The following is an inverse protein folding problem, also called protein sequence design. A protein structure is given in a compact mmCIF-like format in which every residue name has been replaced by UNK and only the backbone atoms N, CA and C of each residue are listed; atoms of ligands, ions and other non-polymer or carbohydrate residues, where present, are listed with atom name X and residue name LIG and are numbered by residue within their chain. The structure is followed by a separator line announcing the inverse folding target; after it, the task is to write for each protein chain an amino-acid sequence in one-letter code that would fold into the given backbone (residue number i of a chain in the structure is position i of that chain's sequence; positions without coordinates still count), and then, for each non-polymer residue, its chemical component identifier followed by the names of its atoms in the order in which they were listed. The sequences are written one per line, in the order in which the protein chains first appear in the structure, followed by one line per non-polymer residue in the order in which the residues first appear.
data_IF_332417033637
#
_entry.id   IF_332417033637
#
_cell.length_a   1.000
_cell.length_b   1.000
_cell.length_c   1.000
_cell.angle_alpha   90.00
_cell.angle_beta   90.00
_cell.angle_gamma   90.00
#
_symmetry.space_group_name_H-M   'P 1'
#
loop_
_entity.id
_entity.type
_entity.pdbx_description
1 polymer ?
#
# COMPACT_ATOMS: atom_id res chain seq x y z
N UNK A 1 25.12 -3.19 -8.21
CA UNK A 1 23.48 -3.99 -8.26
C UNK A 1 22.46 -3.08 -7.28
N UNK A 2 21.16 -3.22 -8.18
CA UNK A 2 19.82 -2.79 -8.05
C UNK A 2 19.39 -3.71 -7.66
N UNK A 3 18.96 -4.12 -6.54
CA UNK A 3 17.26 -5.15 -6.20
C UNK A 3 16.08 -4.02 -5.97
N UNK A 4 14.54 -4.19 -6.81
CA UNK A 4 14.05 -3.50 -7.03
C UNK A 4 12.58 -4.07 -6.74
N UNK A 5 12.28 -4.31 -5.00
CA UNK A 5 10.69 -5.13 -5.32
C UNK A 5 9.73 -4.76 -4.75
N UNK A 6 8.65 -4.53 -5.88
CA UNK A 6 7.50 -4.00 -5.53
C UNK A 6 6.73 -4.34 -5.23
N UNK A 7 5.76 -4.36 -3.81
CA UNK A 7 5.19 -5.19 -3.29
C UNK A 7 5.85 -6.34 -2.32
N UNK A 8 6.89 -6.19 -1.69
CA UNK A 8 7.47 -7.21 -0.72
C UNK A 8 6.40 -8.23 0.01
N UNK A 9 5.36 -7.50 0.25
CA UNK A 9 4.56 -8.78 1.17
C UNK A 9 3.73 -9.65 0.38
N UNK A 10 3.52 -9.70 -1.16
CA UNK A 10 3.37 -10.49 -1.89
C UNK A 10 4.15 -11.76 -2.11
N UNK A 11 5.50 -11.88 -1.73
CA UNK A 11 6.32 -12.86 -1.55
C UNK A 11 7.24 -12.34 -0.30
N UNK A 12 7.46 -13.54 0.53
CA UNK A 12 7.76 -13.95 1.91
C UNK A 12 9.35 -14.00 1.38
N UNK A 13 10.39 -13.72 1.87
CA UNK A 13 12.10 -13.91 1.51
C UNK A 13 12.24 -13.69 2.93
N UNK A 14 12.11 -15.38 4.08
CA UNK A 14 12.59 -15.09 5.04
C UNK A 14 14.48 -14.88 5.36
N UNK A 15 14.99 -14.44 4.71
CA UNK A 15 16.96 -14.33 4.54
C UNK A 15 16.85 -12.75 4.25
N UNK A 16 16.05 -12.02 3.63
CA UNK A 16 15.87 -10.71 3.30
C UNK A 16 16.23 -9.52 4.26
N UNK A 17 16.32 -9.77 5.82
CA UNK A 17 16.96 -8.73 6.61
C UNK A 17 19.06 -9.27 6.49
N UNK A 18 19.04 -10.37 6.08
CA UNK A 18 20.45 -10.84 5.85
C UNK A 18 20.92 -10.36 4.83
N UNK A 19 20.49 -10.95 3.55
CA UNK A 19 20.84 -10.30 2.46
C UNK A 19 21.07 -8.51 2.31
N UNK A 20 20.38 -7.68 2.94
CA UNK A 20 20.02 -6.04 3.12
C UNK A 20 21.26 -5.79 3.37
N UNK A 21 21.72 -6.56 4.65
CA UNK A 21 22.78 -6.44 5.23
C UNK A 21 24.36 -6.55 5.08
N UNK A 22 24.13 -7.67 4.52
CA UNK A 22 25.67 -9.04 4.00
C UNK A 22 25.65 -7.71 2.50
N UNK A 23 24.51 -7.48 1.46
CA UNK A 23 24.99 -7.18 0.03
C UNK A 23 25.33 -5.68 0.24
N UNK A 24 24.93 -5.06 1.44
CA UNK A 24 25.16 -3.76 1.67
C UNK A 24 26.48 -3.21 1.76
N UNK A 25 27.46 -4.41 1.91
CA UNK A 25 28.75 -3.53 2.37
C UNK A 25 29.52 -4.00 0.40
N UNK A 26 28.81 -5.07 -0.21
CA UNK A 26 28.75 -5.04 -1.53
C UNK A 26 28.39 -4.14 -2.47
N UNK A 27 28.14 -2.82 -2.04
CA UNK A 27 27.17 -2.04 -3.45
C UNK A 27 26.15 -2.09 -3.79
N UNK A 28 24.99 -3.44 -2.43
CA UNK A 28 24.25 -3.51 -3.65
C UNK A 28 23.06 -2.96 -2.85
N UNK A 29 22.48 -2.07 -3.52
CA UNK A 29 20.87 -1.23 -3.33
C UNK A 29 19.56 -2.11 -3.24
N UNK A 30 18.92 -1.92 -2.27
CA UNK A 30 17.64 -2.55 -2.27
C UNK A 30 16.34 -1.37 -2.03
N UNK A 31 15.90 -1.81 -3.02
CA UNK A 31 14.28 -0.79 -2.78
C UNK A 31 13.07 -1.63 -2.53
N UNK A 32 12.55 -1.02 -1.51
CA UNK A 32 11.35 -2.00 -1.01
C UNK A 32 10.15 -1.18 -1.11
N UNK A 33 9.15 -1.87 -2.51
CA UNK A 33 7.96 -1.07 -1.88
C UNK A 33 6.72 -1.96 -0.73
N UNK A 34 6.36 -1.01 -0.14
CA UNK A 34 5.00 -2.03 0.95
C UNK A 34 3.90 -1.03 0.59
N UNK A 35 2.75 -1.64 0.84
CA UNK A 35 1.52 -0.56 1.30
C UNK A 35 1.35 -0.10 2.48
N UNK A 36 2.18 -1.31 3.49
CA UNK A 36 1.75 -1.07 4.88
C UNK A 36 2.45 -1.43 5.71
N UNK A 37 2.93 -0.34 6.85
CA UNK A 37 3.74 -1.59 7.77
C UNK A 37 3.67 -2.58 8.82
N UNK A 38 2.09 -2.35 8.61
CA UNK A 38 1.49 -3.61 9.56
C UNK A 38 1.54 -4.80 8.81
N UNK A 39 1.49 -4.76 7.05
CA UNK A 39 1.58 -5.88 6.66
C UNK A 39 2.80 -6.69 6.42
N UNK A 40 3.98 -5.55 6.29
CA UNK A 40 5.12 -6.15 6.68
C UNK A 40 5.62 -6.83 7.97
N UNK A 41 4.77 -6.37 9.39
CA UNK A 41 4.86 -7.29 10.41
C UNK A 41 4.03 -8.47 10.59
N UNK A 42 3.40 -7.96 10.21
CA UNK A 42 1.86 -9.84 9.58
C UNK A 42 2.48 -11.19 8.82
N UNK A 43 3.38 -10.92 8.16
CA UNK A 43 4.21 -11.65 7.07
C UNK A 43 5.25 -12.22 8.07
N UNK A 44 6.59 -11.03 8.29
CA UNK A 44 7.90 -11.35 8.92
C UNK A 44 7.79 -11.60 9.87
N UNK A 45 6.49 -10.79 10.62
CA UNK A 45 6.72 -10.99 12.33
C UNK A 45 7.27 -9.54 13.25
N UNK A 46 6.64 -8.97 13.72
CA UNK A 46 7.28 -7.91 14.51
C UNK A 46 8.45 -7.58 14.58
N UNK A 47 9.81 -8.74 15.34
CA UNK A 47 10.82 -8.73 15.42
C UNK A 47 11.67 -8.62 13.82
N UNK A 48 11.57 -9.35 12.73
CA UNK A 48 11.94 -9.13 11.82
C UNK A 48 11.46 -8.08 10.69
N UNK A 49 10.37 -7.59 10.35
CA UNK A 49 9.94 -6.80 10.12
C UNK A 49 10.73 -5.31 10.50
N UNK A 50 10.68 -5.35 12.10
CA UNK A 50 11.15 -4.05 12.48
C UNK A 50 12.75 -4.47 12.38
N UNK A 51 13.49 -5.08 11.59
CA UNK A 51 14.63 -5.47 11.18
C UNK A 51 15.01 -4.55 10.34
N UNK A 52 14.02 -5.18 8.97
CA UNK A 52 13.45 -4.89 7.65
C UNK A 52 13.70 -3.47 7.52
N UNK A 53 12.82 -2.32 8.40
CA UNK A 53 12.69 -1.19 8.07
C UNK A 53 13.70 -0.58 8.63
N UNK A 54 14.45 -1.25 9.65
CA UNK A 54 15.54 -0.87 10.49
C UNK A 54 16.83 -0.34 9.29
N UNK A 55 17.29 -1.78 9.20
CA UNK A 55 18.31 -1.82 8.03
C UNK A 55 17.71 -1.11 6.39
N UNK A 56 17.15 -0.84 6.61
CA UNK A 56 17.00 0.32 5.06
C UNK A 56 16.91 1.85 5.83
N UNK A 57 17.93 2.40 5.50
CA UNK A 57 18.41 3.42 6.04
C UNK A 57 17.76 4.86 5.33
N UNK A 58 17.10 4.83 4.14
CA UNK A 58 16.25 5.68 3.42
C UNK A 58 14.78 5.32 3.34
N UNK A 59 14.23 6.42 3.88
CA UNK A 59 12.74 5.81 4.19
C UNK A 59 11.80 6.75 2.93
N UNK A 60 10.89 6.44 2.71
CA UNK A 60 10.06 7.61 1.24
C UNK A 60 8.54 6.77 1.98
N UNK A 61 8.30 8.29 2.92
CA UNK A 61 6.49 8.39 3.53
C UNK A 61 5.98 8.82 2.19
N UNK A 62 4.79 7.76 1.94
CA UNK A 62 3.27 8.75 1.63
C UNK A 62 2.04 8.25 2.28
N UNK A 63 1.20 8.98 2.28
CA UNK A 63 0.32 8.91 3.20
C UNK A 63 0.13 7.36 3.61
N UNK A 64 0.21 7.11 4.93
CA UNK A 64 0.01 5.22 5.29
C UNK A 64 -1.68 5.15 5.40
N UNK A 65 -2.32 5.69 5.01
CA UNK A 65 -3.94 5.35 5.38
C UNK A 65 -3.93 4.87 7.20
N UNK A 66 -3.29 4.63 7.66
CA UNK A 66 -3.28 4.53 9.30
C UNK A 66 -2.64 5.41 10.39
N UNK A 67 -3.17 5.97 11.43
CA UNK A 67 -2.84 6.69 12.26
C UNK A 67 -1.11 6.19 12.69
N UNK A 68 -1.13 4.96 13.24
CA UNK A 68 -0.19 4.79 13.83
C UNK A 68 1.10 4.80 13.34
N UNK A 69 1.10 4.50 11.88
CA UNK A 69 2.88 4.54 11.48
C UNK A 69 3.03 6.18 11.33
N UNK A 70 1.42 7.06 11.01
CA UNK A 70 1.95 8.14 10.98
C UNK A 70 2.46 9.02 11.86
N UNK A 71 2.10 8.42 13.21
CA UNK A 71 2.97 9.09 14.77
C UNK A 71 3.86 8.78 15.18
N UNK A 72 4.35 6.98 14.28
CA UNK A 72 5.89 6.50 14.63
C UNK A 72 6.51 7.32 13.82
N UNK A 73 6.06 7.63 12.96
CA UNK A 73 6.93 8.71 11.48
C UNK A 73 7.28 9.71 11.94
N UNK A 74 6.05 10.29 12.66
CA UNK A 74 6.44 11.76 13.15
C UNK A 74 7.06 11.78 14.35
N UNK A 75 7.35 11.18 15.18
CA UNK A 75 7.95 10.72 16.56
C UNK A 75 9.42 10.70 15.49
N UNK A 76 9.29 9.75 14.95
CA UNK A 76 11.04 9.60 14.41
C UNK A 76 11.54 11.24 13.72
N UNK A 77 10.99 11.77 13.31
CA UNK A 77 11.11 12.84 12.31
C UNK A 77 11.54 14.02 13.54
N UNK A 78 10.83 14.06 14.22
CA UNK A 78 10.91 14.55 15.63
C UNK A 78 10.75 15.92 15.97
N UNK A 79 10.81 16.70 16.91
CA UNK A 79 10.16 17.93 17.33
C UNK A 79 11.31 19.27 17.57
N UNK A 80 10.37 20.45 16.94
CA UNK A 80 10.94 21.34 16.49
C UNK A 80 10.20 22.68 17.66
N UNK A 81 11.16 23.58 18.60
CA UNK A 81 10.62 24.61 19.52
C UNK A 81 10.41 25.52 18.61
N UNK A 82 9.11 25.98 18.59
CA UNK A 82 8.32 27.70 17.92
C UNK A 82 8.13 28.55 19.08
N UNK A 83 8.28 29.51 19.06
CA UNK A 83 8.24 31.13 19.81
C UNK A 83 7.05 31.34 19.21
N UNK A 84 6.06 31.28 19.78
CA UNK A 84 4.40 31.54 20.12
C UNK A 84 4.48 33.43 20.61
N UNK A 85 4.31 34.10 19.74
CA UNK A 85 4.29 35.54 20.19
C UNK A 85 2.29 35.55 20.07
N UNK A 86 1.93 36.30 21.37
CA UNK A 86 0.34 36.21 21.34
C UNK A 86 0.89 38.12 21.29
N UNK A 87 -0.30 38.58 21.18
CA UNK A 87 -0.54 40.26 21.25
C UNK A 87 -1.49 40.31 21.44
N UNK A 88 -1.85 40.97 22.86
CA UNK A 88 -3.31 41.27 23.73
C UNK A 88 -3.48 42.94 23.15
N UNK A 89 -4.51 43.27 23.09
CA UNK A 89 -4.82 44.73 23.07
C UNK A 89 -6.27 44.78 24.18
N UNK A 90 -6.09 45.73 24.92
CA UNK A 90 -6.69 46.00 25.65
C UNK A 90 -7.28 47.80 25.01
N UNK A 91 -9.18 47.57 24.97
CA UNK A 91 -9.31 49.15 25.11
C UNK A 91 -10.03 49.48 26.25
N UNK A 92 -9.59 50.39 26.99
CA UNK A 92 -10.25 51.01 28.45
C UNK A 92 -11.22 51.70 27.93
N UNK A 93 -12.70 51.50 28.55
CA UNK A 93 -13.35 53.08 27.93
C UNK A 93 -14.15 53.24 29.01
N UNK A 94 -13.52 54.81 29.29
CA UNK A 94 -13.60 55.58 30.89
C UNK A 94 -12.74 56.61 30.83
N UNK A 95 -13.21 58.17 30.62
CA UNK A 95 -12.65 59.17 30.68
C UNK A 95 -11.62 59.69 29.20
N UNK A 96 -11.17 58.82 29.65
CA UNK A 96 -9.40 59.09 28.86
C UNK A 96 -9.74 57.73 27.61
N UNK A 97 -9.53 57.68 26.63
CA UNK A 97 -9.36 56.72 25.52
C UNK A 97 -7.88 55.63 25.54
N UNK A 98 -7.32 54.93 26.86
CA UNK A 98 -6.40 54.32 26.86
C UNK A 98 -6.16 52.96 25.88
N UNK A 99 -5.21 52.79 24.77
CA UNK A 99 -5.47 51.78 24.17
C UNK A 99 -3.78 50.84 24.74
N UNK A 100 -4.08 49.62 25.34
CA UNK A 100 -2.87 49.11 26.14
C UNK A 100 -2.30 47.85 25.36
N UNK A 101 -1.35 47.57 24.71
CA UNK A 101 -0.38 46.46 23.94
C UNK A 101 0.14 45.73 25.06
N UNK A 102 0.19 44.30 25.26
CA UNK A 102 0.60 43.51 25.68
C UNK A 102 1.00 42.67 24.99
N UNK A 103 2.37 41.93 25.20
CA UNK A 103 3.07 40.96 24.66
C UNK A 103 3.22 39.67 25.41
N UNK A 104 3.24 38.55 24.86
CA UNK A 104 3.25 37.34 25.39
C UNK A 104 4.30 36.40 25.00
N UNK A 105 5.51 35.99 25.31
CA UNK A 105 6.21 34.85 24.25
C UNK A 105 5.86 33.86 24.81
N UNK A 106 5.63 32.20 24.62
CA UNK A 106 5.65 31.11 24.67
C UNK A 106 6.54 30.39 23.95
N UNK A 107 6.88 29.52 24.93
CA UNK A 107 8.23 28.80 24.11
C UNK A 107 7.51 27.27 24.00
N UNK A 108 6.63 26.69 22.97
CA UNK A 108 6.13 25.48 22.70
C UNK A 108 7.31 24.42 21.81
N UNK A 109 7.02 23.24 22.27
CA UNK A 109 7.83 21.89 21.63
C UNK A 109 6.22 21.73 20.72
N UNK A 110 6.65 21.31 19.50
CA UNK A 110 5.66 20.67 18.38
C UNK A 110 6.50 19.82 17.32
N UNK A 111 5.79 18.74 16.82
CA UNK A 111 6.20 18.17 15.54
C UNK A 111 6.98 18.44 14.31
N UNK A 112 7.83 18.11 14.02
CA UNK A 112 8.55 18.45 12.82
C UNK A 112 7.22 18.83 11.66
N UNK A 113 6.86 17.58 11.17
CA UNK A 113 5.48 16.94 10.88
C UNK A 113 4.90 16.43 11.39
N UNK A 114 3.26 16.69 12.00
CA UNK A 114 2.24 15.95 12.79
C UNK A 114 1.65 14.65 12.13
N UNK A 115 1.57 14.17 12.65
CA UNK A 115 0.85 12.93 12.47
C UNK A 115 -0.59 13.12 10.88
N UNK A 116 -1.29 14.24 11.35
CA UNK A 116 -2.67 14.66 10.89
C UNK A 116 -2.00 15.13 8.99
N UNK A 117 -1.01 15.70 9.64
CA UNK A 117 -0.34 16.63 8.34
C UNK A 117 0.11 15.49 7.16
N UNK A 118 0.54 14.08 7.87
CA UNK A 118 0.98 13.45 6.98
C UNK A 118 -0.18 12.53 6.29
N UNK A 119 -1.63 12.30 7.01
CA UNK A 119 -2.27 11.65 6.57
C UNK A 119 -3.33 12.49 5.87
N UNK A 120 -2.98 13.82 5.79
CA UNK A 120 -3.12 14.75 4.83
C UNK A 120 -2.64 14.89 3.28
N UNK A 121 -1.89 13.76 3.41
CA UNK A 121 -1.09 14.29 1.78
C UNK A 121 -1.32 13.79 0.93
N UNK A 122 -1.47 14.93 -0.02
CA UNK A 122 -2.46 14.34 -1.50
C UNK A 122 -1.32 13.50 -2.38
N UNK A 123 -2.22 12.93 -3.28
CA UNK A 123 -1.35 11.79 -3.94
C UNK A 123 0.26 12.32 -4.48
N UNK A 124 0.82 11.71 -4.42
CA UNK A 124 2.47 12.10 -4.79
C UNK A 124 3.23 12.90 -4.00
N UNK A 125 2.71 13.21 -3.02
CA UNK A 125 3.47 14.10 -2.27
C UNK A 125 3.79 13.22 -1.37
N UNK A 126 4.97 13.15 -0.58
CA UNK A 126 5.93 12.22 0.22
C UNK A 126 6.72 13.05 0.77
N UNK A 127 7.03 12.55 2.00
CA UNK A 127 8.28 12.68 2.80
C UNK A 127 9.69 11.92 2.92
N UNK A 128 10.91 12.57 2.87
CA UNK A 128 12.09 11.53 2.15
C UNK A 128 12.85 12.00 3.13
N UNK A 129 13.48 10.93 3.87
CA UNK A 129 14.48 11.01 5.28
C UNK A 129 15.36 10.23 4.60
N UNK A 130 16.98 10.45 4.49
CA UNK A 130 17.66 9.74 4.31
C UNK A 130 19.08 10.47 5.02
N UNK A 131 19.99 9.09 5.66
CA UNK A 131 21.67 9.89 6.32
C UNK A 131 22.16 10.60 5.45
N UNK A 132 22.09 10.80 4.10
CA UNK A 132 22.95 11.54 3.17
C UNK A 132 22.11 12.88 3.28
N UNK A 133 20.84 13.01 3.77
CA UNK A 133 20.02 14.30 3.97
C UNK A 133 20.93 14.67 5.48
N UNK A 134 21.94 15.80 5.75
CA UNK A 134 22.72 16.08 6.97
C UNK A 134 22.80 17.78 6.41
N UNK A 135 22.62 18.26 7.39
CA UNK A 135 22.57 19.80 8.02
C UNK A 135 23.50 20.21 9.25
N UNK A 136 24.61 20.31 8.99
CA UNK A 136 25.03 21.63 10.16
C UNK A 136 24.96 20.59 11.45
N UNK A 137 25.39 18.99 11.76
CA UNK A 137 24.79 18.35 13.27
C UNK A 137 24.34 17.49 12.92
N UNK A 138 22.97 17.81 12.12
CA UNK A 138 21.32 16.86 12.50
C UNK A 138 21.32 15.92 10.76
N UNK A 139 21.40 14.26 11.06
CA UNK A 139 21.55 13.85 9.85
C UNK A 139 19.65 13.08 10.13
N UNK A 140 19.13 12.87 8.65
CA UNK A 140 18.06 12.40 8.29
C UNK A 140 17.49 13.25 8.50
N UNK A 141 17.09 14.62 7.98
CA UNK A 141 16.24 15.55 7.95
C UNK A 141 15.15 15.28 6.84
N UNK A 142 13.92 15.26 7.61
CA UNK A 142 12.66 15.27 6.91
C UNK A 142 11.94 16.25 5.32
N UNK A 143 12.21 15.60 4.52
CA UNK A 143 12.10 16.30 3.05
C UNK A 143 10.77 15.98 2.45
N UNK A 144 9.72 17.01 3.00
CA UNK A 144 8.57 17.19 2.31
C UNK A 144 9.01 17.55 0.75
N UNK A 145 8.41 16.73 -0.09
CA UNK A 145 7.84 16.79 -1.74
C UNK A 145 7.16 16.27 -2.52
N UNK A 146 6.66 16.47 -3.67
CA UNK A 146 5.74 16.33 -4.50
C UNK A 146 6.11 15.66 -5.51
N UNK A 147 6.32 14.22 -5.67
CA UNK A 147 7.25 13.59 -6.75
C UNK A 147 6.39 14.24 -8.22
N UNK A 148 7.36 14.73 -8.98
CA UNK A 148 6.92 15.34 -10.28
C UNK A 148 6.51 14.34 -11.03
N UNK A 149 5.42 13.96 -11.71
CA UNK A 149 5.39 12.65 -13.05
C UNK A 149 5.52 13.46 -14.41
N UNK A 150 6.55 13.06 -15.01
CA UNK A 150 6.60 14.02 -16.09
C UNK A 150 5.72 13.95 -17.38
N UNK A 151 5.11 14.77 -17.70
CA UNK A 151 4.47 14.93 -19.17
C UNK A 151 4.25 14.09 -20.02
N UNK A 152 5.41 13.56 -20.16
CA UNK A 152 5.72 12.81 -21.35
C UNK A 152 5.20 11.08 -20.79
N UNK A 153 5.21 11.36 -19.26
CA UNK A 153 4.74 9.96 -19.10
C UNK A 153 3.41 10.06 -18.74
N UNK A 154 2.65 10.76 -18.16
CA UNK A 154 1.57 11.10 -18.44
C UNK A 154 0.54 11.06 -20.01
N UNK A 155 0.95 11.35 -20.84
CA UNK A 155 1.08 11.13 -22.44
C UNK A 155 0.81 9.59 -22.89
N UNK A 156 2.04 8.94 -22.10
CA UNK A 156 1.80 7.67 -22.55
C UNK A 156 0.90 6.67 -21.80
N UNK A 157 0.94 7.13 -20.55
CA UNK A 157 -0.31 6.51 -19.63
C UNK A 157 -1.47 7.00 -20.78
N UNK A 158 -2.06 8.19 -21.10
CA UNK A 158 -3.67 8.13 -21.99
C UNK A 158 -3.24 7.74 -23.33
N UNK A 159 -2.26 7.57 -23.76
CA UNK A 159 -1.93 7.02 -25.20
C UNK A 159 -2.18 5.19 -24.55
N UNK A 160 -1.61 4.63 -24.29
CA UNK A 160 -1.72 3.33 -23.81
C UNK A 160 -3.09 2.94 -23.66
N UNK A 161 -4.05 3.82 -22.54
CA UNK A 161 -5.82 3.59 -22.45
C UNK A 161 -6.57 3.73 -23.92
N UNK A 162 -5.71 5.02 -24.58
CA UNK A 162 -6.61 5.07 -25.74
C UNK A 162 -6.18 3.73 -26.61
N UNK A 163 -5.23 3.05 -26.69
CA UNK A 163 -4.91 2.14 -27.52
C UNK A 163 -5.47 0.84 -27.32
N UNK A 164 -6.07 0.57 -25.92
CA UNK A 164 -6.93 -0.56 -24.86
C UNK A 164 -7.82 -0.83 -26.24
N UNK A 165 -9.04 0.14 -25.96
CA UNK A 165 -9.99 0.09 -26.69
C UNK A 165 -9.53 -0.20 -28.24
N UNK A 166 -8.81 0.35 -28.74
CA UNK A 166 -8.93 0.82 -30.39
C UNK A 166 -7.52 -0.87 -30.71
N UNK A 167 -6.65 -1.26 -29.86
CA UNK A 167 -6.00 -2.27 -30.82
C UNK A 167 -5.98 -3.20 -29.61
N UNK A 168 -5.50 -3.06 -28.17
CA UNK A 168 -5.70 -4.06 -27.63
C UNK A 168 -6.56 -5.41 -27.25
N UNK A 169 -7.92 -4.62 -27.20
CA UNK A 169 -8.93 -5.38 -27.11
C UNK A 169 -9.15 -6.21 -28.30
N UNK A 170 -9.89 -5.40 -29.39
CA UNK A 170 -10.20 -6.21 -30.32
C UNK A 170 -8.74 -7.25 -30.68
N UNK A 171 -7.77 -7.05 -30.82
CA UNK A 171 -6.44 -8.06 -30.75
C UNK A 171 -6.83 -9.04 -29.99
N UNK A 172 -7.08 -9.03 -28.61
CA UNK A 172 -7.63 -10.12 -27.67
C UNK A 172 -8.28 -10.94 -28.40
N UNK A 173 -9.67 -10.16 -28.00
CA UNK A 173 -10.81 -10.77 -28.80
C UNK A 173 -11.04 -11.43 -30.21
N UNK A 174 -10.18 -10.78 -31.05
CA UNK A 174 -10.08 -11.39 -32.41
C UNK A 174 -9.12 -12.89 -32.06
N UNK A 175 -8.19 -13.32 -31.35
CA UNK A 175 -7.61 -14.38 -30.89
C UNK A 175 -8.25 -15.24 -30.19
N UNK A 176 -9.25 -14.68 -29.25
CA UNK A 176 -10.57 -15.98 -28.85
C UNK A 176 -10.76 -16.53 -29.61
N UNK A 177 -10.48 -17.87 -29.64
CA UNK A 177 -11.30 -18.68 -30.60
C UNK A 177 -12.05 -19.01 -29.33
N UNK A 178 -13.35 -19.28 -29.34
CA UNK A 178 -14.19 -19.36 -28.05
C UNK A 178 -14.50 -21.02 -28.30
N UNK A 179 -14.02 -21.94 -27.96
CA UNK A 179 -14.47 -23.13 -27.66
C UNK A 179 -15.92 -23.92 -27.90
N UNK A 180 -16.32 -24.22 -28.42
CA UNK A 180 -17.65 -25.10 -28.89
C UNK A 180 -17.87 -26.02 -27.19
N UNK A 181 -19.40 -25.95 -26.84
CA UNK A 181 -19.40 -25.57 -25.13
C UNK A 181 -18.89 -27.05 -24.73
N UNK A 182 -19.22 -28.29 -25.68
CA UNK A 182 -18.87 -29.72 -25.60
C UNK A 182 -16.99 -29.78 -25.67
N UNK A 183 -16.24 -28.76 -26.13
CA UNK A 183 -14.72 -29.03 -26.25
C UNK A 183 -14.38 -28.55 -25.15
N UNK A 184 -14.99 -27.10 -24.64
CA UNK A 184 -14.78 -26.95 -22.95
C UNK A 184 -15.19 -27.62 -21.83
N UNK A 185 -16.62 -28.71 -21.85
CA UNK A 185 -16.49 -29.52 -21.35
C UNK A 185 -15.76 -30.60 -21.47
N UNK A 186 -14.96 -31.11 -22.54
CA UNK A 186 -14.25 -32.12 -22.57
C UNK A 186 -12.84 -31.67 -21.84
N UNK A 187 -12.52 -30.51 -22.06
CA UNK A 187 -10.54 -29.90 -21.36
C UNK A 187 -10.95 -29.51 -20.25
N UNK A 188 -12.02 -29.34 -19.79
CA UNK A 188 -12.25 -29.14 -18.06
C UNK A 188 -12.47 -30.27 -17.59
N UNK A 189 -12.67 -31.80 -17.81
CA UNK A 189 -12.34 -33.00 -17.52
C UNK A 189 -10.99 -33.73 -17.92
N UNK A 190 -10.49 -33.25 -18.63
CA UNK A 190 -9.12 -33.61 -18.60
C UNK A 190 -8.09 -32.61 -17.78
N UNK A 191 -8.19 -31.40 -17.66
CA UNK A 191 -7.69 -30.62 -16.11
C UNK A 191 -8.13 -31.49 -15.11
N UNK A 192 -9.46 -32.11 -14.46
CA UNK A 192 -9.70 -32.55 -13.36
C UNK A 192 -8.40 -33.34 -13.41
N UNK A 193 -8.93 -34.54 -14.61
CA UNK A 193 -8.85 -36.07 -14.36
C UNK A 193 -6.56 -35.44 -13.68
N UNK A 194 -6.08 -34.80 -14.86
CA UNK A 194 -4.58 -34.67 -14.88
C UNK A 194 -4.43 -33.81 -13.58
N UNK A 195 -5.18 -33.05 -12.73
CA UNK A 195 -5.24 -32.60 -11.61
C UNK A 195 -5.06 -33.49 -10.15
N UNK A 196 -6.19 -34.40 -10.96
CA UNK A 196 -6.28 -35.79 -9.83
C UNK A 196 -5.30 -36.71 -9.80
N UNK A 197 -4.38 -36.52 -10.73
CA UNK A 197 -2.96 -37.57 -11.20
C UNK A 197 -2.33 -36.72 -10.48
N UNK A 198 -1.96 -35.76 -10.77
CA UNK A 198 -0.85 -34.89 -10.08
C UNK A 198 -0.89 -34.66 -8.34
N UNK A 199 -2.28 -34.53 -8.07
CA UNK A 199 -2.66 -34.54 -6.30
C UNK A 199 -3.49 -35.35 -6.26
N UNK A 200 -3.11 -36.86 -6.25
CA UNK A 200 -4.22 -37.85 -5.73
C UNK A 200 -4.63 -37.43 -4.14
N UNK A 201 -6.15 -37.43 -3.95
CA UNK A 201 -6.60 -37.31 -2.55
C UNK A 201 -6.24 -38.28 -1.46
N UNK A 202 -5.91 -37.74 -0.31
CA UNK A 202 -5.25 -38.93 0.41
C UNK A 202 -6.68 -40.41 0.41
N UNK A 203 -6.47 -40.86 0.68
CA UNK A 203 -7.57 -42.20 0.88
C UNK A 203 -8.36 -41.86 1.98
N UNK A 204 -9.69 -41.82 2.03
CA UNK A 204 -10.44 -41.63 3.14
C UNK A 204 -10.09 -43.40 3.94
N UNK A 205 -9.85 -42.69 4.98
CA UNK A 205 -9.61 -44.60 5.23
C UNK A 205 -10.99 -44.47 6.02
N UNK A 206 -11.36 -45.80 5.50
CA UNK A 206 -13.06 -46.00 5.07
C UNK A 206 -13.29 -46.73 6.73
N UNK A 207 -13.35 -46.07 7.54
CA UNK A 207 -14.84 -46.17 8.51
C UNK A 207 -16.23 -46.78 7.81
N UNK A 208 -16.39 -47.92 8.00
CA UNK A 208 -17.51 -48.40 7.22
C UNK A 208 -18.74 -47.19 7.50
N UNK A 209 -18.70 -46.65 6.89
CA UNK A 209 -20.71 -46.33 6.44
C UNK A 209 -21.69 -46.63 6.88
N UNK A 210 -22.15 -46.45 8.02
CA UNK A 210 -23.81 -46.87 8.61
C UNK A 210 -24.61 -46.26 7.13
N UNK A 211 -25.15 -47.25 6.59
CA UNK A 211 -26.36 -46.62 5.56
C UNK A 211 -27.57 -45.78 6.38
N UNK A 212 -27.45 -44.34 6.10
CA UNK A 212 -28.70 -43.34 6.35
C UNK A 212 -29.10 -43.31 4.94
N UNK A 213 -30.22 -43.95 4.88
CA UNK A 213 -30.41 -42.82 3.80
C UNK A 213 -31.03 -41.65 3.95
N UNK A 214 -30.82 -40.65 3.29
CA UNK A 214 -31.27 -39.12 2.75
C UNK A 214 -30.79 -38.71 1.29
N UNK A 215 -31.81 -38.54 0.55
CA UNK A 215 -31.61 -37.88 -0.70
C UNK A 215 -31.17 -36.30 -0.55
N UNK A 216 -29.93 -36.44 -1.12
CA UNK A 216 -29.36 -34.87 -1.29
C UNK A 216 -29.68 -34.41 -2.12
N UNK A 217 -30.16 -32.97 -1.95
CA UNK A 217 -30.25 -32.21 -3.49
C UNK A 217 -29.74 -32.24 -4.17
N UNK A 218 -29.38 -32.27 -5.76
CA UNK A 218 -28.54 -31.95 -6.50
C UNK A 218 -28.19 -30.37 -6.68
N UNK A 219 -26.67 -30.04 -6.16
CA UNK A 219 -26.69 -28.55 -5.52
C UNK A 219 -26.18 -27.51 -7.12
N UNK A 220 -26.93 -28.19 -8.26
CA UNK A 220 -27.20 -27.04 -8.98
C UNK A 220 -28.73 -26.29 -8.98
N UNK A 221 -29.53 -26.97 -7.74
CA UNK A 221 -30.52 -26.43 -7.56
C UNK A 221 -30.61 -24.91 -6.47
N UNK A 222 -29.52 -25.04 -6.07
CA UNK A 222 -29.27 -23.90 -4.97
C UNK A 222 -28.80 -22.51 -5.66
N UNK A 223 -28.59 -22.86 -6.56
CA UNK A 223 -28.09 -21.57 -7.89
C UNK A 223 -29.62 -20.76 -7.90
N UNK A 224 -29.19 -19.34 -7.77
CA UNK A 224 -30.25 -18.35 -8.16
C UNK A 224 -30.09 -18.09 -9.35
N UNK A 225 -31.06 -18.67 -9.94
CA UNK A 225 -30.98 -18.43 -12.15
C UNK A 225 -31.23 -16.42 -11.62
N UNK A 226 -30.07 -15.96 -12.17
CA UNK A 226 -30.07 -14.10 -12.56
C UNK A 226 -30.48 -14.24 -13.96
N UNK A 227 -31.70 -14.36 -14.14
CA UNK A 227 -32.62 -13.59 -15.29
C UNK A 227 -32.08 -11.88 -15.86
N UNK A 228 -30.70 -11.96 -16.46
CA UNK A 228 -30.88 -10.51 -17.27
C UNK A 228 -31.93 -10.01 -18.42
N UNK A 229 -32.69 -9.27 -17.22
CA UNK A 229 -33.80 -7.85 -18.30
C UNK A 229 -32.38 -7.07 -18.71
N UNK A 230 -32.25 -7.20 -20.30
CA UNK A 230 -32.11 -6.25 -20.90
C UNK A 230 -33.08 -5.11 -20.98
N UNK A 231 -32.17 -3.89 -20.46
CA UNK A 231 -33.03 -2.49 -20.07
C UNK A 231 -33.81 -2.18 -21.64
N UNK A 232 -34.60 -1.79 -21.99
CA UNK A 232 -35.16 -1.79 -23.18
C UNK A 232 -35.07 -0.80 -24.08
N UNK A 233 -34.73 -1.12 -25.24
CA UNK A 233 -35.08 -0.19 -26.59
C UNK A 233 -36.07 0.17 -26.52
N UNK A 234 -36.53 1.36 -26.38
CA UNK A 234 -37.53 2.83 -27.21
C UNK A 234 -36.78 4.19 -27.67
#
# INVERSE_FOLDING_TARGET
MIISLDELPSIKLDRLPQWINEYRSNGACFILGIQSLEQLYDIYGDKMGSAIASACSTHVLFNPGNYKTAEDYSKRYGEKEVLIKNRTTGRSLGGQMSRSISWSENLQKMPVISADEILKFPQGKCVITSPGYSSEGQASIPYPLIIPVSKADEKRAHDSEALWDTQVKPALESQVIIPDIKTLTQALHERIESAARMLPLPEEDVAPAHESSSSEPDVLDNFTRRVYQTPGLH
#
